data_IF_387861612252
#
_entry.id   IF_387861612252
#
_cell.length_a   1.000
_cell.length_b   1.000
_cell.length_c   1.000
_cell.angle_alpha   90.00
_cell.angle_beta   90.00
_cell.angle_gamma   90.00
#
_symmetry.space_group_name_H-M   'P 1'
#
loop_
_entity.id
_entity.type
_entity.pdbx_description
1 polymer ?
#
# COMPACT_ATOMS: atom_id res chain seq x y z
N UNK A 1 3.27 31.52 -8.81
CA UNK A 1 2.35 30.43 -8.45
C UNK A 1 2.26 29.33 -7.34
N UNK A 2 2.24 30.29 -5.93
CA UNK A 2 2.00 29.25 -4.79
C UNK A 2 0.63 29.46 -3.99
N UNK A 3 -0.69 29.74 -4.56
CA UNK A 3 -1.62 29.96 -4.23
C UNK A 3 -2.40 28.47 -4.71
N UNK A 4 -2.13 27.40 -5.71
CA UNK A 4 -2.89 26.09 -6.06
C UNK A 4 -2.45 25.24 -4.84
N UNK A 5 -0.98 25.07 -3.94
CA UNK A 5 -0.50 24.47 -3.15
C UNK A 5 -1.22 24.67 -1.50
N UNK A 6 -1.16 26.01 -1.30
CA UNK A 6 -1.76 26.41 -0.26
C UNK A 6 -3.38 26.29 -0.35
N UNK A 7 -4.29 26.01 -1.30
CA UNK A 7 -5.69 25.76 -1.15
C UNK A 7 -5.42 24.16 -1.54
N UNK A 8 -5.01 23.65 -1.96
CA UNK A 8 -4.91 22.11 -1.74
C UNK A 8 -4.84 21.32 -0.17
N UNK A 9 -3.72 21.86 -0.05
CA UNK A 9 -3.10 21.54 1.64
C UNK A 9 -4.32 21.83 2.61
N UNK A 10 -5.08 22.59 2.71
CA UNK A 10 -6.62 23.44 3.43
C UNK A 10 -7.16 22.64 3.15
N UNK A 11 -7.80 22.22 1.87
CA UNK A 11 -9.06 21.20 2.12
C UNK A 11 -8.68 20.22 2.20
N UNK A 12 -7.46 19.75 2.54
CA UNK A 12 -7.54 17.88 2.78
C UNK A 12 -7.37 17.66 4.79
N UNK A 13 -7.16 19.04 5.48
CA UNK A 13 -7.21 19.64 6.89
C UNK A 13 -8.90 18.93 7.51
N UNK A 14 -9.67 19.00 6.84
CA UNK A 14 -11.41 18.50 7.80
C UNK A 14 -11.04 16.91 7.13
N UNK A 15 -10.76 16.62 6.35
CA UNK A 15 -10.60 15.13 5.52
C UNK A 15 -9.90 14.17 5.74
N UNK A 16 -10.25 12.91 6.07
CA UNK A 16 -9.74 11.47 6.65
C UNK A 16 -8.73 10.81 5.88
N UNK A 17 -7.87 10.17 5.80
CA UNK A 17 -7.25 9.12 5.03
C UNK A 17 -7.31 7.91 5.57
N UNK A 18 -6.89 7.25 4.34
CA UNK A 18 -6.82 5.41 4.74
C UNK A 18 -5.27 5.19 4.08
N UNK A 19 -4.44 4.89 4.68
CA UNK A 19 -2.76 4.60 4.42
C UNK A 19 -2.70 3.06 4.50
N UNK A 20 -2.37 2.57 3.36
CA UNK A 20 -1.56 1.27 2.71
C UNK A 20 -0.61 1.49 3.45
N UNK A 21 -0.51 0.38 4.77
CA UNK A 21 0.96 0.34 5.40
C UNK A 21 1.47 -0.61 5.60
N UNK A 22 2.74 -0.79 5.13
CA UNK A 22 3.74 -2.18 5.27
C UNK A 22 4.59 -2.31 6.82
N UNK A 23 4.64 -0.50 7.07
CA UNK A 23 5.87 -0.64 7.89
C UNK A 23 7.34 -0.16 7.03
N UNK A 24 7.34 -0.64 5.83
CA UNK A 24 8.78 -0.10 5.06
C UNK A 24 8.88 0.90 4.52
N UNK A 25 10.06 1.66 3.99
CA UNK A 25 9.97 2.82 3.91
C UNK A 25 8.98 3.73 3.05
N UNK A 26 8.94 3.26 1.72
CA UNK A 26 7.91 4.00 1.32
C UNK A 26 6.54 4.51 1.93
N UNK A 27 6.22 2.99 2.33
CA UNK A 27 4.42 3.03 2.85
C UNK A 27 4.99 4.07 4.29
N UNK A 28 6.04 3.87 5.11
CA UNK A 28 5.76 4.84 6.10
C UNK A 28 6.40 6.59 6.33
N UNK A 29 6.69 6.38 4.66
CA UNK A 29 6.82 8.29 3.77
C UNK A 29 5.58 8.59 3.77
N UNK A 30 4.44 7.87 2.76
CA UNK A 30 2.71 8.10 2.64
C UNK A 30 2.14 8.26 4.07
N UNK A 31 2.69 7.46 5.18
CA UNK A 31 1.91 7.45 6.41
C UNK A 31 2.09 9.03 7.16
N UNK A 32 3.48 9.13 7.17
CA UNK A 32 3.65 11.05 7.56
C UNK A 32 3.40 11.75 6.46
N UNK A 33 3.45 11.99 5.24
CA UNK A 33 2.73 12.69 4.25
C UNK A 33 1.34 12.94 4.48
N UNK A 34 0.66 12.26 5.00
CA UNK A 34 -0.80 11.64 5.05
C UNK A 34 -1.19 12.43 7.03
N UNK A 35 -0.57 12.23 7.65
CA UNK A 35 -0.52 12.89 8.93
C UNK A 35 -0.37 14.22 8.56
N UNK A 36 0.74 14.80 7.97
CA UNK A 36 0.44 16.42 7.61
C UNK A 36 -0.52 17.10 6.95
N UNK A 37 -1.30 16.55 6.30
CA UNK A 37 -2.19 16.78 5.16
C UNK A 37 -3.87 16.69 5.25
N UNK A 38 -4.14 15.22 6.61
CA UNK A 38 -5.39 15.05 6.76
C UNK A 38 -5.52 15.55 8.41
N UNK A 39 -6.93 15.42 8.56
CA UNK A 39 -7.65 15.96 10.71
C UNK A 39 -7.03 14.27 11.26
N UNK A 40 -6.99 13.29 10.14
CA UNK A 40 -7.50 12.11 11.11
C UNK A 40 -6.36 10.66 9.84
N UNK A 41 -6.05 9.93 10.66
CA UNK A 41 -5.09 9.19 9.35
C UNK A 41 -5.45 7.65 9.58
N UNK A 42 -6.08 6.49 9.21
CA UNK A 42 -5.94 5.45 9.72
C UNK A 42 -5.39 4.53 8.65
N UNK A 43 -4.09 3.61 9.13
CA UNK A 43 -3.60 2.56 8.70
C UNK A 43 -4.19 1.16 8.39
N UNK A 44 -3.75 0.44 7.38
CA UNK A 44 -4.08 -0.34 7.00
C UNK A 44 -2.93 -1.55 6.62
N UNK A 45 -2.52 -2.84 7.34
CA UNK A 45 -1.49 -3.64 6.55
C UNK A 45 -2.03 -4.57 6.17
N UNK A 46 -1.73 -5.61 5.38
CA UNK A 46 -1.89 -6.89 5.05
C UNK A 46 -1.17 -8.10 5.30
N UNK A 47 -1.73 -8.78 5.92
CA UNK A 47 -0.70 -10.11 6.36
C UNK A 47 -1.31 -11.63 5.01
N UNK A 48 -0.47 -11.30 4.69
CA UNK A 48 -0.56 -12.71 3.40
C UNK A 48 0.22 -13.58 3.46
N UNK A 49 0.75 -13.85 4.25
CA UNK A 49 2.20 -14.74 4.86
C UNK A 49 3.61 -14.50 4.29
N UNK A 50 4.05 -12.74 3.91
CA UNK A 50 4.82 -12.62 3.44
C UNK A 50 6.45 -13.05 4.46
N UNK A 51 7.40 -14.02 4.18
CA UNK A 51 8.41 -13.57 4.86
C UNK A 51 8.84 -12.71 5.91
N UNK A 52 8.72 -11.48 5.53
CA UNK A 52 8.92 -10.66 6.47
C UNK A 52 7.87 -10.05 7.85
N UNK A 53 7.97 -10.97 8.28
CA UNK A 53 6.87 -10.67 9.72
C UNK A 53 7.30 -9.50 10.29
N UNK A 54 8.48 -9.39 10.37
CA UNK A 54 8.97 -8.18 10.92
C UNK A 54 8.62 -6.75 10.30
N UNK A 55 8.10 -7.09 9.23
CA UNK A 55 7.41 -5.88 8.41
C UNK A 55 6.24 -5.12 9.38
N UNK A 56 5.74 -6.55 9.58
CA UNK A 56 4.15 -6.66 10.10
C UNK A 56 4.28 -5.82 11.41
N UNK A 57 5.78 -6.53 12.96
CA UNK A 57 5.94 -5.62 14.16
C UNK A 57 6.38 -4.38 13.65
N UNK A 58 7.04 -3.70 12.77
CA UNK A 58 7.32 -2.74 12.41
C UNK A 58 6.32 -1.43 12.49
N UNK A 59 5.24 -2.05 11.63
CA UNK A 59 3.97 -1.54 11.11
C UNK A 59 3.24 -1.14 12.67
N UNK A 60 3.53 -2.00 13.16
CA UNK A 60 2.88 -2.30 14.52
C UNK A 60 3.27 -1.25 15.31
N UNK A 61 4.59 -1.31 15.83
CA UNK A 61 5.44 -0.01 16.63
C UNK A 61 4.92 1.00 16.14
N UNK A 62 5.01 1.50 14.94
CA UNK A 62 5.25 2.54 14.43
C UNK A 62 3.72 3.39 14.93
N UNK A 63 2.82 2.57 14.06
CA UNK A 63 1.36 3.12 14.43
C UNK A 63 0.88 3.28 15.92
N UNK A 64 1.84 2.58 16.98
CA UNK A 64 1.39 2.38 18.30
C UNK A 64 2.02 4.01 18.81
N UNK A 65 3.17 4.23 18.44
CA UNK A 65 4.39 5.21 18.68
C UNK A 65 3.30 6.53 17.88
N UNK A 66 2.99 6.36 17.33
CA UNK A 66 2.03 7.43 16.33
C UNK A 66 0.53 7.69 17.22
N UNK A 67 0.24 7.20 18.02
CA UNK A 67 -0.96 7.28 18.14
C UNK A 67 -2.07 6.61 16.93
N UNK A 68 -1.76 6.06 16.01
CA UNK A 68 -2.43 6.05 14.55
C UNK A 68 -3.21 4.82 14.93
N UNK A 69 -4.53 4.67 14.30
CA UNK A 69 -5.56 3.21 14.22
C UNK A 69 -4.97 2.59 13.07
N UNK A 70 -5.06 1.69 13.87
CA UNK A 70 -4.22 0.46 13.11
C UNK A 70 -4.80 -0.68 12.44
N UNK A 71 -5.20 -1.17 11.36
CA UNK A 71 -6.09 -2.49 11.02
C UNK A 71 -4.66 -3.54 10.10
N UNK A 72 -4.52 -4.65 10.86
CA UNK A 72 -4.16 -5.99 10.08
C UNK A 72 -4.97 -6.94 9.41
N UNK A 73 -4.73 -7.14 8.68
CA UNK A 73 -6.37 -7.65 7.66
C UNK A 73 -5.65 -9.27 6.94
N UNK A 74 -5.88 -10.20 7.44
CA UNK A 74 -5.56 -11.58 7.28
C UNK A 74 -5.86 -11.76 5.48
N UNK A 75 -4.76 -12.00 4.85
CA UNK A 75 -5.22 -12.14 3.41
C UNK A 75 -4.81 -13.15 3.13
N UNK A 76 -4.13 -14.58 4.06
CA UNK A 76 -3.45 -15.74 3.52
C UNK A 76 -3.96 -16.61 2.34
N UNK A 77 -5.14 -16.46 1.62
CA UNK A 77 -5.98 -16.64 0.54
C UNK A 77 -4.78 -15.95 -0.87
N UNK A 78 -4.30 -14.95 -0.55
CA UNK A 78 -3.67 -14.47 -1.80
C UNK A 78 -2.37 -15.31 -1.70
N UNK A 79 -1.74 -15.88 -0.94
CA UNK A 79 -0.48 -17.24 -0.95
C UNK A 79 -1.01 -18.41 -1.14
N UNK A 80 -2.03 -18.58 -1.69
CA UNK A 80 -2.86 -20.07 -2.04
C UNK A 80 -3.29 -19.73 -3.46
N UNK A 81 -3.25 -18.95 -3.63
CA UNK A 81 -3.98 -18.16 -5.29
C UNK A 81 -2.21 -17.82 -5.88
N UNK A 82 -2.09 -17.15 -5.19
CA UNK A 82 -0.08 -16.53 -6.06
C UNK A 82 1.26 -17.37 -5.38
N UNK A 83 1.09 -18.52 -5.13
CA UNK A 83 2.16 -18.63 -4.64
C UNK A 83 3.95 -18.31 -5.17
N UNK A 84 4.86 -17.54 -4.44
CA UNK A 84 5.67 -16.64 -5.42
C UNK A 84 6.75 -16.82 -3.65
N UNK A 85 8.15 -16.38 -4.44
CA UNK A 85 9.35 -16.52 -3.54
C UNK A 85 9.66 -15.40 -2.65
N UNK A 86 8.55 -14.77 -2.29
CA UNK A 86 8.10 -13.67 -1.37
C UNK A 86 6.76 -14.34 -0.13
N UNK A 87 6.15 -15.41 -0.55
CA UNK A 87 5.50 -15.76 0.20
C UNK A 87 5.77 -17.27 0.69
N UNK A 88 7.01 -18.06 -0.02
CA UNK A 88 6.93 -19.34 -0.33
C UNK A 88 8.75 -20.06 0.54
N UNK A 89 9.31 -20.44 1.09
CA UNK A 89 10.29 -20.27 1.74
C UNK A 89 11.22 -21.95 0.75
N UNK A 90 10.48 -22.33 -0.21
CA UNK A 90 10.88 -23.36 -1.03
C UNK A 90 10.83 -22.61 -2.49
N UNK A 91 10.74 -21.62 -2.50
CA UNK A 91 10.76 -21.02 -3.61
C UNK A 91 12.21 -19.87 -3.93
N UNK A 92 13.64 -20.08 -4.26
CA UNK A 92 14.25 -18.71 -4.18
C UNK A 92 14.20 -17.58 -4.82
N UNK A 93 14.50 -16.32 -3.81
CA UNK A 93 14.55 -15.64 -4.91
C UNK A 93 15.20 -15.50 -6.25
N UNK A 94 15.06 -14.69 -7.36
CA UNK A 94 15.40 -14.96 -8.33
C UNK A 94 16.10 -13.12 -8.10
N UNK A 95 17.68 -13.13 -8.09
CA UNK A 95 18.37 -11.68 -8.08
C UNK A 95 18.73 -11.50 -9.84
N UNK A 96 18.28 -12.05 -10.48
CA UNK A 96 18.34 -11.57 -11.63
C UNK A 96 17.69 -10.54 -11.68
N UNK A 97 19.13 -9.69 -12.55
CA UNK A 97 18.10 -8.07 -13.10
C UNK A 97 17.04 -8.28 -14.17
N UNK A 98 15.93 -7.49 -13.96
CA UNK A 98 14.73 -7.73 -15.06
C UNK A 98 15.27 -7.05 -16.18
N UNK A 99 15.19 -8.14 -17.25
CA UNK A 99 15.63 -7.24 -18.58
C UNK A 99 14.82 -6.77 -19.39
N UNK A 100 13.05 -6.58 -18.47
CA UNK A 100 12.36 -5.41 -19.20
C UNK A 100 11.22 -6.94 -19.85
N UNK A 101 11.67 -8.46 -20.21
CA UNK A 101 10.90 -9.25 -20.63
C UNK A 101 10.45 -10.03 -19.96
N UNK A 102 11.04 -10.35 -18.83
CA UNK A 102 10.69 -11.46 -18.10
C UNK A 102 9.94 -10.84 -16.39
N UNK A 103 8.72 -11.13 -15.84
CA UNK A 103 8.28 -10.80 -14.85
C UNK A 103 9.25 -11.41 -13.81
N UNK A 104 9.88 -10.48 -12.80
CA UNK A 104 10.58 -11.09 -11.62
C UNK A 104 9.35 -12.76 -10.62
N UNK A 105 10.33 -13.30 -9.96
CA UNK A 105 9.48 -14.10 -9.48
C UNK A 105 8.86 -14.05 -8.02
N UNK A 106 9.33 -12.51 -7.77
CA UNK A 106 8.75 -11.84 -6.32
C UNK A 106 7.74 -10.96 -6.93
N UNK A 107 6.92 -11.18 -8.19
CA UNK A 107 5.90 -10.65 -8.23
C UNK A 107 4.40 -11.44 -7.84
N UNK A 108 4.02 -10.61 -6.51
CA UNK A 108 2.89 -11.42 -6.42
C UNK A 108 1.11 -10.88 -6.88
N UNK A 109 1.22 -11.68 -8.06
CA UNK A 109 -0.26 -11.38 -9.09
C UNK A 109 -1.32 -10.57 -8.26
N UNK A 110 -1.55 -9.33 -8.98
CA UNK A 110 -3.10 -8.59 -8.15
C UNK A 110 -2.66 -8.13 -6.61
N UNK A 111 -1.45 -8.39 -6.07
CA UNK A 111 -1.55 -7.66 -4.79
C UNK A 111 -2.08 -6.62 -4.64
N UNK A 112 -1.44 -5.36 -5.41
CA UNK A 112 -1.97 -3.99 -5.27
C UNK A 112 -3.31 -3.91 -5.94
N UNK A 113 -3.60 -4.59 -6.47
CA UNK A 113 -5.26 -4.47 -6.88
C UNK A 113 -6.13 -5.07 -5.81
N UNK A 114 -5.82 -6.50 -5.15
CA UNK A 114 -6.57 -6.92 -4.20
C UNK A 114 -6.48 -5.86 -2.50
N UNK A 115 -4.87 -5.13 -2.89
CA UNK A 115 -5.35 -4.18 -1.10
C UNK A 115 -5.65 -3.09 -1.69
N UNK A 116 -5.31 -2.65 -2.77
CA UNK A 116 -6.64 -1.64 -2.73
C UNK A 116 -8.27 -1.28 -2.71
N UNK A 117 -8.54 -2.45 -3.50
CA UNK A 117 -9.87 -3.18 -3.43
C UNK A 117 -10.81 -3.18 -1.80
N UNK A 118 -9.43 -3.94 -0.92
CA UNK A 118 -9.95 -4.03 0.57
C UNK A 118 -9.86 -2.75 1.03
N UNK A 119 -8.98 -2.03 1.30
CA UNK A 119 -8.41 -1.09 1.77
C UNK A 119 -9.61 0.38 1.77
N UNK A 120 -10.10 0.01 0.15
CA UNK A 120 -11.47 1.07 0.18
C UNK A 120 -12.82 0.52 0.37
N UNK A 121 -12.82 -0.91 0.88
CA UNK A 121 -14.16 -1.34 2.03
C UNK A 121 -14.11 -1.07 2.92
N UNK A 122 -12.72 -1.07 3.68
CA UNK A 122 -12.05 -0.38 4.98
C UNK A 122 -12.66 0.73 4.71
N UNK A 123 -11.74 1.44 4.14
CA UNK A 123 -12.40 3.24 4.17
C UNK A 123 -13.85 3.42 3.92
N UNK A 124 -14.51 2.96 3.19
CA UNK A 124 -15.86 3.00 3.11
C UNK A 124 -16.49 2.81 4.78
N UNK A 125 -16.40 1.81 5.30
CA UNK A 125 -17.02 1.29 6.44
C UNK A 125 -16.85 2.31 7.41
N UNK A 126 -15.49 2.97 7.23
CA UNK A 126 -15.40 4.26 8.40
C UNK A 126 -15.74 5.37 8.03
N UNK A 127 -16.02 5.64 6.87
CA UNK A 127 -16.78 6.68 5.89
C UNK A 127 -15.09 8.02 5.54
N UNK A 128 -14.08 7.34 5.02
CA UNK A 128 -13.33 7.93 4.55
C UNK A 128 -12.96 7.82 3.33
N UNK A 129 -12.79 8.84 2.63
CA UNK A 129 -12.64 9.36 1.05
C UNK A 129 -11.43 8.97 0.77
N UNK A 130 -10.40 9.16 1.15
CA UNK A 130 -8.95 9.36 0.74
C UNK A 130 -8.05 7.93 1.04
N UNK A 131 -7.65 7.30 -0.17
CA UNK A 131 -6.73 6.35 0.18
C UNK A 131 -5.49 6.48 -0.42
N UNK A 132 -4.18 6.25 0.66
CA UNK A 132 -2.93 6.81 0.10
C UNK A 132 -2.29 5.61 0.21
N UNK A 133 -1.33 5.21 -1.08
CA UNK A 133 -0.15 4.26 -1.28
C UNK A 133 0.83 4.75 -1.96
N UNK A 134 1.74 3.94 -1.37
CA UNK A 134 3.15 4.25 -1.95
C UNK A 134 3.60 3.30 -3.44
N UNK A 135 2.34 3.09 -3.88
CA UNK A 135 2.90 2.60 -5.59
C UNK A 135 3.82 3.55 -6.13
N UNK A 136 4.59 2.88 -7.27
CA UNK A 136 5.49 3.44 -8.54
C UNK A 136 5.25 3.60 -9.47
N UNK A 137 5.32 4.10 -10.71
CA UNK A 137 5.47 3.32 -11.96
C UNK A 137 7.10 3.31 -12.08
N UNK A 138 7.74 4.40 -11.51
CA UNK A 138 8.71 4.33 -12.46
C UNK A 138 10.15 3.74 -11.45
N UNK A 139 9.43 2.92 -10.88
CA UNK A 139 10.69 1.86 -10.08
C UNK A 139 11.02 0.36 -11.21
N UNK A 140 10.94 0.43 -12.21
CA UNK A 140 11.07 -0.30 -13.52
C UNK A 140 10.61 -2.01 -12.99
N UNK A 141 10.12 -1.82 -11.99
CA UNK A 141 9.48 -3.07 -11.20
C UNK A 141 8.61 -3.88 -12.27
N UNK A 142 8.38 -3.17 -13.44
CA UNK A 142 7.37 -3.90 -14.44
C UNK A 142 5.91 -4.16 -14.39
N UNK A 143 5.52 -4.09 -12.76
CA UNK A 143 4.28 -4.47 -12.17
C UNK A 143 2.64 -3.80 -12.85
N UNK A 144 2.17 -4.42 -13.70
CA UNK A 144 0.96 -3.91 -14.30
C UNK A 144 0.02 -2.76 -12.99
N UNK A 145 0.03 -3.42 -11.79
CA UNK A 145 -1.22 -2.98 -11.12
C UNK A 145 -0.12 -1.59 -10.10
N UNK A 146 0.91 -1.44 -10.42
CA UNK A 146 1.77 0.12 -10.22
C UNK A 146 1.82 1.08 -11.64
N UNK A 147 0.88 0.83 -12.45
CA UNK A 147 0.84 1.84 -13.06
C UNK A 147 0.07 2.65 -12.95
N UNK A 148 -0.35 4.21 -13.20
CA UNK A 148 -0.75 5.37 -13.41
C UNK A 148 -1.89 4.95 -13.97
N UNK A 149 -2.52 4.27 -14.93
CA UNK A 149 -3.50 3.79 -15.53
C UNK A 149 -4.39 2.66 -14.89
N UNK A 150 -3.44 1.99 -14.60
CA UNK A 150 -4.45 0.95 -13.39
C UNK A 150 -4.92 2.15 -12.58
N UNK A 151 -4.15 2.72 -11.58
CA UNK A 151 -4.73 3.41 -10.38
C UNK A 151 -6.04 4.89 -11.01
N UNK A 152 -5.67 5.25 -11.78
CA UNK A 152 -6.56 6.03 -12.47
C UNK A 152 -8.54 5.00 -12.53
N UNK A 153 -8.08 3.93 -13.33
CA UNK A 153 -9.11 2.59 -13.78
C UNK A 153 -9.82 1.83 -12.67
N UNK A 154 -9.03 2.03 -11.21
CA UNK A 154 -9.18 1.63 -10.15
C UNK A 154 -10.28 2.81 -9.24
N UNK A 155 -9.58 3.94 -9.10
CA UNK A 155 -10.10 5.26 -8.64
C UNK A 155 -11.59 5.51 -9.73
N UNK A 156 -11.62 5.27 -10.85
CA UNK A 156 -13.13 5.29 -11.36
C UNK A 156 -14.18 4.35 -11.02
N UNK A 157 -13.67 2.67 -10.46
CA UNK A 157 -14.61 1.99 -10.14
C UNK A 157 -14.99 1.78 -8.57
N UNK A 158 -14.12 2.33 -7.61
CA UNK A 158 -14.58 2.59 -6.37
C UNK A 158 -15.42 3.80 -5.66
#
# INVERSE_FOLDING_TARGET
>A
MPLKWVLLNNMLKDEEALVIFSGGQDSTTCLFWAMERFKRVVAVTFDYGQRHVAEIQCARAITAELGVEHHVLDMALLNQLAPNSLTRSDIPVDESIPDGQTTPNSLVEGRNMLFLTFAAILAKTKNIRHLVTGVCETDFSGYPDCRNVFIQSLNVTL
#
